data_IF_339339537525
#
_entry.id   IF_339339537525
#
_cell.length_a   1.000
_cell.length_b   1.000
_cell.length_c   1.000
_cell.angle_alpha   90.00
_cell.angle_beta   90.00
_cell.angle_gamma   90.00
#
_symmetry.space_group_name_H-M   'P 1'
#
loop_
_entity.id
_entity.type
_entity.pdbx_description
1 polymer ?
#
# COMPACT_ATOMS: atom_id res chain seq x y z
N UNK A 1 33.17 -9.58 -4.37
CA UNK A 1 32.01 -10.35 -4.49
C UNK A 1 31.61 -11.78 -3.70
N UNK A 2 32.41 -12.33 -3.14
CA UNK A 2 31.48 -12.93 -1.80
C UNK A 2 30.85 -12.26 -0.76
N UNK A 3 31.50 -11.26 -0.60
CA UNK A 3 31.26 -10.14 0.84
C UNK A 3 30.38 -9.52 0.53
N UNK A 4 30.09 -8.95 -0.76
CA UNK A 4 28.89 -8.06 -1.11
C UNK A 4 27.69 -9.16 -1.59
N UNK A 5 27.47 -10.35 -1.98
CA UNK A 5 26.46 -11.27 -2.21
C UNK A 5 25.82 -11.66 -0.62
N UNK A 6 26.81 -11.36 -0.01
CA UNK A 6 26.14 -12.09 1.42
C UNK A 6 25.76 -10.33 2.24
N UNK A 7 26.36 -8.96 2.27
CA UNK A 7 25.70 -8.05 2.36
C UNK A 7 24.42 -7.64 1.99
N UNK A 8 24.42 -7.93 0.78
CA UNK A 8 22.84 -7.56 0.06
C UNK A 8 21.60 -8.83 0.64
N UNK A 9 22.13 -9.85 0.60
CA UNK A 9 21.21 -10.52 0.97
C UNK A 9 21.09 -10.55 3.39
N UNK A 10 21.77 -9.96 3.85
CA UNK A 10 21.20 -9.91 4.94
C UNK A 10 20.47 -8.59 4.93
N UNK A 11 20.99 -7.57 4.10
CA UNK A 11 20.27 -6.57 3.93
C UNK A 11 18.67 -6.43 3.45
N UNK A 12 18.35 -7.71 2.62
CA UNK A 12 17.10 -8.08 2.11
C UNK A 12 16.43 -8.52 3.10
N UNK A 13 16.96 -10.15 3.90
CA UNK A 13 15.99 -10.32 5.32
C UNK A 13 15.53 -9.60 6.14
N UNK A 14 16.63 -8.10 6.46
CA UNK A 14 16.25 -7.30 7.29
C UNK A 14 15.24 -6.66 6.97
N UNK A 15 15.13 -6.47 5.66
CA UNK A 15 13.93 -5.70 4.85
C UNK A 15 12.62 -6.68 5.10
N UNK A 16 12.71 -7.99 4.75
CA UNK A 16 11.75 -8.83 4.59
C UNK A 16 10.73 -8.97 6.21
N UNK A 17 12.09 -8.61 7.55
CA UNK A 17 11.53 -8.60 8.38
C UNK A 17 10.90 -7.57 8.91
N UNK A 18 11.00 -6.09 8.61
CA UNK A 18 10.28 -4.87 8.54
C UNK A 18 9.15 -4.71 7.97
N UNK A 19 8.92 -5.64 6.79
CA UNK A 19 7.68 -5.68 6.18
C UNK A 19 6.17 -7.08 6.75
N UNK A 20 7.49 -8.05 7.15
CA UNK A 20 6.49 -8.93 8.14
C UNK A 20 5.81 -8.23 9.43
N UNK A 21 6.20 -7.65 9.96
CA UNK A 21 6.16 -6.71 11.17
C UNK A 21 5.26 -5.38 11.12
N UNK A 22 5.61 -4.65 9.39
CA UNK A 22 4.70 -3.75 9.31
C UNK A 22 3.11 -5.09 9.02
N UNK A 23 2.93 -5.76 8.35
CA UNK A 23 1.87 -6.65 7.81
C UNK A 23 1.23 -7.13 8.86
N UNK A 24 1.78 -7.81 10.29
CA UNK A 24 1.34 -8.40 11.35
C UNK A 24 0.84 -6.85 12.36
N UNK A 25 1.90 -5.80 12.43
CA UNK A 25 0.83 -5.02 12.61
C UNK A 25 -0.82 -4.17 11.75
N UNK A 26 -0.57 -4.23 10.98
CA UNK A 26 -1.85 -3.93 9.80
C UNK A 26 -2.67 -5.35 9.58
N UNK A 27 -2.61 -6.52 10.01
CA UNK A 27 -3.12 -7.50 10.55
C UNK A 27 -4.23 -7.16 11.67
N UNK A 28 -3.48 -6.80 12.95
CA UNK A 28 -4.04 -6.34 14.10
C UNK A 28 -4.94 -5.63 14.27
N UNK A 29 -4.37 -4.45 13.42
CA UNK A 29 -5.07 -2.82 13.24
C UNK A 29 -6.72 -3.49 12.97
N UNK A 30 -6.71 -4.03 11.42
CA UNK A 30 -7.69 -4.81 10.64
C UNK A 30 -8.78 -5.38 11.72
N UNK A 31 -7.99 -6.24 12.27
CA UNK A 31 -8.71 -7.49 13.45
C UNK A 31 -9.73 -6.57 14.73
N UNK A 32 -8.39 -5.44 14.74
CA UNK A 32 -9.10 -4.67 16.07
C UNK A 32 -10.33 -3.75 15.81
N UNK A 33 -10.45 -2.97 14.32
CA UNK A 33 -11.44 -2.23 13.98
C UNK A 33 -12.53 -3.52 13.10
N UNK A 34 -12.31 -4.47 12.85
CA UNK A 34 -13.66 -5.45 12.81
C UNK A 34 -14.17 -5.72 14.52
N UNK A 35 -13.23 -6.11 15.28
CA UNK A 35 -13.81 -6.66 16.63
C UNK A 35 -14.30 -5.53 17.54
N UNK A 36 -14.06 -3.98 17.56
CA UNK A 36 -14.52 -3.15 17.78
C UNK A 36 -16.10 -2.72 17.58
N UNK A 37 -16.36 -2.85 16.35
CA UNK A 37 -17.73 -3.24 15.52
C UNK A 37 -18.62 -3.97 16.39
N UNK A 38 -18.68 -5.29 17.00
CA UNK A 38 -19.63 -6.30 17.14
C UNK A 38 -19.38 -5.34 18.97
N UNK A 39 -18.83 -4.49 19.67
CA UNK A 39 -19.23 -3.43 21.33
C UNK A 39 -20.32 -2.58 20.79
N UNK A 40 -21.15 -2.65 20.92
CA UNK A 40 -22.48 -1.70 20.96
C UNK A 40 -21.95 -0.46 21.21
N UNK A 41 -21.24 -0.05 22.20
CA UNK A 41 -20.45 1.16 22.47
C UNK A 41 -20.26 2.25 21.14
N UNK A 42 -21.31 2.90 20.98
CA UNK A 42 -21.25 4.06 19.58
C UNK A 42 -20.52 4.96 19.64
N UNK A 43 -19.44 5.11 20.32
CA UNK A 43 -18.37 6.26 20.45
C UNK A 43 -17.43 5.84 19.37
N UNK A 44 -16.90 4.80 19.10
CA UNK A 44 -15.90 4.88 18.01
C UNK A 44 -16.64 3.71 16.88
N UNK A 45 -17.45 4.20 15.84
CA UNK A 45 -17.80 3.41 14.64
C UNK A 45 -16.97 4.11 13.78
N UNK A 46 -15.76 3.56 13.09
CA UNK A 46 -15.14 3.23 12.18
C UNK A 46 -16.10 2.99 11.10
N UNK A 47 -16.08 4.05 9.89
CA UNK A 47 -16.80 3.98 8.74
C UNK A 47 -16.71 2.69 8.13
N UNK A 48 -17.73 1.81 7.90
CA UNK A 48 -18.00 0.37 7.07
C UNK A 48 -17.19 0.89 5.90
N UNK A 49 -17.65 1.59 4.89
CA UNK A 49 -16.64 1.59 4.14
C UNK A 49 -14.74 1.89 4.29
N UNK A 50 -14.80 2.37 5.06
CA UNK A 50 -13.14 2.25 5.05
C UNK A 50 -12.29 0.97 5.54
N UNK A 51 -13.37 0.54 6.44
CA UNK A 51 -12.87 -1.17 6.82
C UNK A 51 -12.40 -1.84 5.91
N UNK A 52 -13.72 -2.09 5.08
CA UNK A 52 -14.02 -2.71 3.78
C UNK A 52 -12.72 -2.77 3.26
N UNK A 53 -12.36 -1.75 2.54
CA UNK A 53 -11.28 -1.22 1.74
C UNK A 53 -9.94 -1.24 2.02
N UNK A 54 -10.20 -1.07 3.49
CA UNK A 54 -8.81 -1.34 4.56
C UNK A 54 -8.28 -2.77 4.63
N UNK A 55 -9.23 -3.57 4.69
CA UNK A 55 -9.04 -5.27 5.29
C UNK A 55 -8.74 -5.56 3.46
N UNK A 56 -9.68 -5.20 2.26
CA UNK A 56 -9.63 -5.75 0.89
C UNK A 56 -7.71 -5.08 0.44
N UNK A 57 -7.65 -4.13 0.82
CA UNK A 57 -5.99 -3.71 0.97
C UNK A 57 -5.22 -4.33 0.86
N UNK A 58 -5.47 -4.70 2.70
CA UNK A 58 -4.06 -5.83 3.00
C UNK A 58 -4.41 -7.30 2.44
N UNK A 59 -5.50 -7.27 2.46
CA UNK A 59 -5.07 -9.14 1.50
C UNK A 59 -4.18 -9.16 0.33
N UNK A 60 -4.81 -7.56 -0.64
CA UNK A 60 -4.18 -7.32 -2.09
C UNK A 60 -2.79 -7.28 -1.77
N UNK A 61 -2.48 -6.51 -0.70
CA UNK A 61 -1.00 -6.05 -0.36
C UNK A 61 0.06 -7.48 -0.03
N UNK A 62 -0.94 -8.61 0.69
CA UNK A 62 -0.07 -9.58 1.18
C UNK A 62 -0.03 -10.46 -0.03
N UNK A 63 -0.99 -10.57 -0.92
CA UNK A 63 -0.73 -11.45 -2.12
C UNK A 63 0.15 -11.23 -2.81
N UNK A 64 0.53 -9.73 -2.94
CA UNK A 64 1.40 -8.84 -3.85
C UNK A 64 2.82 -9.13 -3.46
N UNK A 65 2.65 -9.02 -1.80
CA UNK A 65 4.15 -9.13 -1.12
C UNK A 65 4.67 -10.83 -1.65
N UNK A 66 3.87 -11.32 -1.31
CA UNK A 66 4.32 -13.09 -1.87
C UNK A 66 4.56 -13.09 -2.80
N UNK A 67 3.79 -12.60 -3.70
CA UNK A 67 3.90 -12.91 -5.12
C UNK A 67 5.31 -12.19 -5.42
N UNK A 68 5.78 -11.63 -5.24
CA UNK A 68 7.00 -10.81 -5.41
C UNK A 68 8.50 -11.69 -4.68
N UNK A 69 8.03 -12.39 -3.76
CA UNK A 69 8.87 -12.94 -2.66
C UNK A 69 8.96 -14.27 -4.01
N UNK A 70 7.92 -14.78 -4.44
CA UNK A 70 7.58 -15.88 -5.05
C UNK A 70 8.56 -16.40 -6.42
N UNK A 71 8.04 -14.98 -7.47
CA UNK A 71 8.37 -14.63 -8.61
C UNK A 71 9.75 -14.46 -8.93
N UNK A 72 9.77 -13.42 -7.77
CA UNK A 72 11.67 -12.64 -7.94
C UNK A 72 13.03 -12.93 -6.95
N UNK A 73 11.99 -12.79 -5.74
CA UNK A 73 13.54 -13.11 -4.64
C UNK A 73 13.96 -14.82 -4.45
N UNK A 74 13.33 -15.54 -4.79
CA UNK A 74 13.25 -16.81 -4.82
C UNK A 74 14.10 -17.36 -6.20
N UNK A 75 14.29 -16.98 -7.02
CA UNK A 75 14.77 -16.33 -8.53
C UNK A 75 16.41 -16.41 -8.13
N UNK A 76 16.08 -15.27 -7.66
CA UNK A 76 17.22 -14.31 -7.18
C UNK A 76 18.17 -15.20 -6.17
N UNK A 77 17.75 -15.56 -5.00
CA UNK A 77 18.49 -16.50 -4.30
C UNK A 77 19.17 -17.82 -4.34
N UNK A 78 18.45 -19.08 -5.09
CA UNK A 78 18.46 -20.32 -4.92
C UNK A 78 19.53 -20.57 -6.52
N UNK A 79 19.51 -19.62 -7.46
CA UNK A 79 20.28 -19.65 -8.64
C UNK A 79 19.10 -20.67 -9.45
N UNK A 80 19.73 -21.82 -10.07
CA UNK A 80 19.26 -23.16 -10.83
C UNK A 80 18.66 -24.19 -9.83
N UNK A 81 18.75 -23.88 -8.86
CA UNK A 81 18.25 -25.13 -7.74
C UNK A 81 16.04 -24.93 -7.18
N UNK A 82 15.55 -24.51 -8.40
CA UNK A 82 14.12 -24.82 -8.01
C UNK A 82 13.49 -25.66 -8.02
N UNK A 83 12.95 -26.42 -6.96
CA UNK A 83 11.91 -27.66 -7.50
C UNK A 83 10.67 -27.43 -7.85
N UNK A 84 10.39 -26.19 -8.93
CA UNK A 84 9.31 -25.61 -9.56
C UNK A 84 9.73 -25.53 -10.84
N UNK A 85 10.72 -25.45 -11.18
CA UNK A 85 11.49 -25.37 -12.53
C UNK A 85 10.57 -26.18 -14.04
N UNK A 86 10.12 -27.41 -13.03
CA UNK A 86 8.93 -28.17 -14.11
C UNK A 86 7.71 -27.65 -14.37
N UNK A 87 7.77 -26.87 -13.72
CA UNK A 87 6.17 -27.07 -13.20
C UNK A 87 5.22 -25.55 -13.70
N UNK A 88 5.06 -25.76 -15.17
CA UNK A 88 4.33 -25.17 -16.47
C UNK A 88 3.02 -24.83 -15.67
N UNK A 89 2.56 -25.15 -14.34
CA UNK A 89 1.32 -24.12 -14.10
C UNK A 89 2.46 -22.82 -13.43
N UNK A 90 3.53 -22.87 -12.92
CA UNK A 90 3.98 -21.81 -12.49
C UNK A 90 4.26 -20.41 -13.18
N UNK A 91 4.65 -20.87 -14.37
CA UNK A 91 4.83 -19.76 -15.58
C UNK A 91 4.04 -19.50 -15.98
N UNK A 92 2.81 -20.07 -16.12
CA UNK A 92 1.60 -19.39 -16.86
C UNK A 92 0.64 -18.64 -15.81
N UNK A 93 0.77 -18.98 -14.43
CA UNK A 93 0.37 -17.97 -13.49
C UNK A 93 0.99 -16.66 -13.08
N UNK A 94 2.26 -16.71 -13.39
CA UNK A 94 3.43 -15.68 -13.30
C UNK A 94 2.78 -14.17 -14.15
N UNK A 95 2.01 -13.89 -14.59
CA UNK A 95 1.60 -12.68 -15.60
C UNK A 95 0.54 -12.42 -14.39
N UNK A 96 -0.39 -13.26 -13.89
CA UNK A 96 -1.44 -12.86 -13.52
C UNK A 96 -1.42 -12.69 -12.26
N UNK A 97 -0.42 -13.88 -11.33
CA UNK A 97 -0.65 -13.40 -9.78
C UNK A 97 0.50 -12.26 -9.61
N UNK A 98 1.52 -12.20 -10.76
CA UNK A 98 2.70 -11.07 -10.44
C UNK A 98 2.41 -10.20 -10.81
N UNK A 99 1.99 -9.59 -11.92
CA UNK A 99 1.69 -8.02 -12.51
C UNK A 99 0.53 -7.90 -11.77
N UNK A 100 -0.65 -8.94 -11.56
CA UNK A 100 -2.20 -8.05 -11.08
C UNK A 100 -2.42 -7.80 -9.72
N UNK A 101 -1.46 -8.29 -8.67
CA UNK A 101 -1.62 -7.99 -7.50
C UNK A 101 -0.47 -6.42 -7.26
N UNK A 102 0.22 -6.54 -7.95
CA UNK A 102 1.06 -5.12 -8.29
C UNK A 102 0.17 -3.86 -8.85
N UNK A 103 -0.72 -3.70 -9.58
CA UNK A 103 -1.50 -2.96 -9.81
C UNK A 103 -2.32 -2.96 -9.69
N UNK A 104 -3.38 -3.90 -8.70
CA UNK A 104 -4.58 -3.95 -7.62
C UNK A 104 -3.68 -3.46 -6.33
N UNK A 105 -2.64 -3.24 -5.84
CA UNK A 105 -2.46 -2.79 -5.24
C UNK A 105 -2.56 -1.08 -5.01
N UNK A 106 -1.60 -1.24 -6.08
CA UNK A 106 -1.47 0.46 -7.11
C UNK A 106 -2.98 1.24 -6.72
N UNK A 107 -3.99 0.49 -7.24
CA UNK A 107 -5.43 1.03 -7.38
C UNK A 107 -5.77 1.02 -6.19
N UNK A 108 -5.34 0.11 -4.94
CA UNK A 108 -6.10 -0.31 -3.53
C UNK A 108 -5.64 1.38 -2.79
N UNK A 109 -4.30 2.11 -3.14
CA UNK A 109 -3.59 2.92 -3.22
C UNK A 109 -4.50 4.29 -2.86
N UNK A 110 -4.94 4.31 -4.68
CA UNK A 110 -6.00 4.95 -5.10
C UNK A 110 -7.14 5.41 -4.31
N UNK A 111 -7.97 4.21 -4.72
CA UNK A 111 -9.27 3.70 -3.72
C UNK A 111 -9.31 4.43 -2.36
N UNK A 112 -8.33 4.04 -1.66
CA UNK A 112 -8.33 4.72 -0.12
C UNK A 112 -7.91 6.36 0.00
N UNK A 113 -7.63 7.17 -1.37
CA UNK A 113 -7.38 8.46 -1.09
C UNK A 113 -8.64 8.77 -1.52
N UNK A 114 -9.26 8.55 -3.13
CA UNK A 114 -11.01 8.65 -2.75
C UNK A 114 -11.95 8.14 -1.90
N UNK A 115 -11.67 7.42 -1.17
CA UNK A 115 -12.00 7.42 0.00
C UNK A 115 -12.64 8.59 1.39
N UNK A 116 -11.27 8.66 1.41
CA UNK A 116 -10.80 9.45 2.14
C UNK A 116 -11.01 10.87 1.54
N UNK A 117 -10.50 11.49 0.66
CA UNK A 117 -10.96 12.74 -0.06
C UNK A 117 -12.82 13.05 0.10
N UNK A 118 -13.28 11.83 -0.65
CA UNK A 118 -15.22 12.45 -0.63
C UNK A 118 -15.58 12.40 1.18
N UNK A 119 -14.81 11.61 1.85
CA UNK A 119 -15.12 11.74 3.46
C UNK A 119 -14.48 13.19 3.83
N UNK A 120 -13.73 13.70 3.34
CA UNK A 120 -13.04 15.48 3.83
C UNK A 120 -14.13 16.00 3.51
N UNK A 121 -14.07 16.16 1.92
CA UNK A 121 -14.57 17.11 0.75
C UNK A 121 -16.16 17.33 1.23
N UNK A 122 -16.93 15.93 0.77
CA UNK A 122 -18.45 15.64 0.61
C UNK A 122 -18.56 14.59 1.94
N UNK A 123 -18.78 15.42 3.02
CA UNK A 123 -19.03 14.05 4.27
C UNK A 123 -20.57 13.53 3.92
N UNK A 124 -21.63 14.67 3.70
CA UNK A 124 -23.13 14.11 2.92
C UNK A 124 -23.25 13.01 2.01
N UNK A 125 -22.58 13.49 0.84
CA UNK A 125 -22.32 12.88 -0.24
C UNK A 125 -21.62 11.45 -0.09
N UNK A 126 -20.67 11.61 0.87
CA UNK A 126 -19.81 10.21 1.24
C UNK A 126 -20.88 9.16 2.25
N UNK A 127 -21.55 9.65 2.96
CA UNK A 127 -22.45 9.14 3.65
C UNK A 127 -23.87 8.42 3.51
N UNK A 128 -24.35 8.71 2.32
CA UNK A 128 -25.33 8.32 1.85
C UNK A 128 -24.75 7.82 0.57
N UNK A 129 -24.14 7.82 -0.33
CA UNK A 129 -23.16 7.03 -1.53
C UNK A 129 -22.38 5.86 -1.28
N UNK A 130 -21.16 6.60 0.00
CA UNK A 130 -20.39 5.42 -0.01
C UNK A 130 -20.75 4.42 1.17
N UNK A 131 -21.71 3.67 0.27
CA UNK A 131 -22.44 2.12 1.66
C UNK A 131 -21.59 1.26 1.05
N UNK A 132 -21.95 0.32 2.11
CA UNK A 132 -21.04 -0.82 1.91
C UNK A 132 -21.11 -1.63 0.16
N UNK A 133 -22.19 -1.36 -0.43
CA UNK A 133 -22.26 -2.28 -2.04
C UNK A 133 -21.29 -1.38 -2.76
N UNK A 134 -21.27 -0.35 -3.13
CA UNK A 134 -20.44 0.71 -3.38
C UNK A 134 -19.07 0.07 -3.17
N UNK A 135 -18.51 0.09 -1.70
CA UNK A 135 -17.64 -0.57 -1.61
C UNK A 135 -17.13 -1.80 -2.42
N UNK A 136 -17.62 -3.05 -2.24
CA UNK A 136 -17.75 -4.29 -2.71
C UNK A 136 -17.22 -4.29 -4.30
N UNK A 137 -18.34 -3.37 -5.12
CA UNK A 137 -17.90 -3.30 -6.16
C UNK A 137 -16.99 -2.45 -6.30
N UNK A 138 -16.16 -1.55 -5.89
CA UNK A 138 -14.73 -0.99 -6.29
C UNK A 138 -13.65 -2.17 -6.01
N UNK A 139 -14.05 -3.03 -4.71
CA UNK A 139 -13.07 -3.85 -4.53
C UNK A 139 -13.00 -4.92 -5.77
N UNK A 140 -13.78 -5.64 -6.47
CA UNK A 140 -14.47 -6.16 -7.42
C UNK A 140 -13.55 -5.55 -8.64
N UNK A 141 -13.67 -4.23 -8.68
CA UNK A 141 -13.16 -3.75 -9.83
C UNK A 141 -11.74 -3.22 -9.48
N UNK A 142 -11.29 -3.59 -8.33
CA UNK A 142 -9.82 -3.69 -8.27
C UNK A 142 -9.28 -4.95 -8.55
N UNK A 143 -9.80 -6.13 -8.62
CA UNK A 143 -9.02 -7.29 -8.77
C UNK A 143 -9.06 -7.71 -10.10
N UNK A 144 -10.48 -7.24 -10.96
CA UNK A 144 -11.06 -7.47 -12.43
C UNK A 144 -10.19 -6.45 -13.28
N UNK A 145 -9.88 -5.29 -13.07
CA UNK A 145 -9.19 -4.11 -14.20
C UNK A 145 -8.09 -4.92 -14.16
N UNK A 146 -7.15 -4.96 -13.02
CA UNK A 146 -5.84 -5.57 -13.64
C UNK A 146 -5.86 -6.93 -14.61
N UNK A 147 -7.34 -7.94 -14.35
CA UNK A 147 -7.23 -8.83 -15.37
C UNK A 147 -7.71 -8.62 -17.14
N UNK A 148 -7.97 -7.60 -16.69
CA UNK A 148 -8.66 -6.42 -18.37
C UNK A 148 -7.61 -6.56 -18.51
N UNK A 149 -6.11 -5.40 -17.93
CA UNK A 149 -5.20 -4.84 -18.79
C UNK A 149 -3.99 -5.46 -19.12
N UNK A 150 -4.10 -6.60 -18.42
CA UNK A 150 -3.16 -7.63 -19.48
C UNK A 150 -3.81 -9.12 -19.81
N UNK A 151 -4.37 -8.46 -21.73
CA UNK A 151 -5.12 -9.86 -21.38
C UNK A 151 -4.33 -10.47 -22.56
N UNK A 152 -3.41 -10.03 -22.95
CA UNK A 152 -1.80 -10.32 -24.18
C UNK A 152 -1.18 -11.36 -23.50
N UNK A 153 -1.05 -11.37 -21.94
CA UNK A 153 -0.05 -12.18 -21.16
C UNK A 153 -0.97 -13.80 -21.13
N UNK A 154 -2.08 -14.14 -21.30
CA UNK A 154 -2.89 -15.28 -20.67
C UNK A 154 -2.55 -16.01 -22.00
N UNK A 155 -1.84 -15.57 -22.95
CA UNK A 155 -1.26 -16.52 -24.23
C UNK A 155 0.16 -16.14 -24.26
N UNK A 156 0.94 -15.76 -23.58
CA UNK A 156 2.32 -15.78 -23.53
C UNK A 156 3.02 -16.44 -23.06
N UNK A 157 4.21 -17.45 -23.69
CA UNK A 157 4.97 -17.85 -22.85
C UNK A 157 5.85 -17.28 -21.64
N UNK A 158 6.04 -17.83 -20.51
CA UNK A 158 7.22 -16.95 -19.53
C UNK A 158 8.28 -18.09 -19.45
N UNK A 159 9.53 -17.80 -19.59
CA UNK A 159 10.68 -18.36 -19.50
C UNK A 159 11.53 -17.70 -18.01
N UNK A 160 12.38 -18.35 -17.44
CA UNK A 160 13.55 -18.08 -16.52
C UNK A 160 14.77 -17.81 -17.25
N UNK A 161 15.04 -16.68 -17.56
CA UNK A 161 16.47 -15.99 -17.99
C UNK A 161 17.44 -16.32 -16.50
N UNK A 162 18.53 -16.33 -17.00
CA UNK A 162 19.88 -16.73 -16.45
C UNK A 162 20.62 -15.16 -16.70
N UNK A 163 20.44 -13.84 -16.13
CA UNK A 163 21.50 -13.11 -16.03
C UNK A 163 23.03 -12.65 -15.40
N UNK A 164 23.89 -12.93 -16.60
CA UNK A 164 25.12 -13.61 -16.89
C UNK A 164 26.25 -11.88 -15.69
N UNK A 165 25.20 -11.03 -15.86
CA UNK A 165 26.15 -9.71 -15.38
C UNK A 165 25.94 -9.80 -14.03
N UNK A 166 24.56 -10.23 -14.01
CA UNK A 166 24.29 -10.52 -12.30
C UNK A 166 24.92 -11.79 -11.44
N UNK A 167 24.19 -12.61 -12.02
CA UNK A 167 24.80 -14.46 -12.19
C UNK A 167 23.50 -15.02 -10.65
N UNK A 168 22.26 -15.02 -11.74
CA UNK A 168 21.08 -14.54 -11.09
C UNK A 168 19.81 -14.95 -12.07
N UNK A 169 19.09 -15.47 -11.93
CA UNK A 169 17.74 -16.05 -12.78
C UNK A 169 16.64 -15.22 -12.77
N UNK A 170 15.87 -14.97 -13.63
CA UNK A 170 14.39 -14.04 -13.49
C UNK A 170 13.70 -14.47 -14.10
N UNK A 171 12.25 -14.57 -14.05
CA UNK A 171 11.11 -14.77 -14.90
C UNK A 171 10.50 -13.55 -15.58
N UNK A 172 10.78 -13.72 -16.73
CA UNK A 172 10.36 -12.85 -17.67
C UNK A 172 9.40 -13.22 -18.98
N UNK A 173 8.58 -12.88 -19.86
CA UNK A 173 7.59 -12.83 -20.92
C UNK A 173 8.50 -12.94 -21.69
N UNK A 174 8.47 -14.17 -23.07
CA UNK A 174 9.15 -14.31 -24.30
C UNK A 174 8.89 -13.71 -24.83
N UNK A 175 7.73 -13.45 -24.97
CA UNK A 175 6.88 -12.22 -26.67
C UNK A 175 7.35 -11.22 -25.87
N UNK A 176 8.43 -10.78 -26.80
CA UNK A 176 8.66 -9.12 -26.90
C UNK A 176 7.28 -8.51 -26.99
N UNK A 177 6.50 -8.70 -27.90
CA UNK A 177 5.18 -7.66 -28.09
C UNK A 177 4.54 -7.54 -26.39
N UNK A 178 4.29 -8.72 -26.04
CA UNK A 178 3.94 -8.84 -24.46
C UNK A 178 4.44 -8.42 -23.33
N UNK A 179 5.93 -8.73 -23.44
CA UNK A 179 6.61 -8.14 -22.52
C UNK A 179 6.78 -6.31 -22.39
N UNK A 180 6.68 -5.58 -23.87
CA UNK A 180 6.89 -4.61 -24.07
C UNK A 180 5.17 -4.08 -23.53
N UNK A 181 4.08 -4.86 -23.88
CA UNK A 181 2.92 -3.98 -23.21
C UNK A 181 2.50 -4.02 -22.10
N UNK A 182 3.11 -5.42 -21.35
CA UNK A 182 3.22 -5.30 -19.78
C UNK A 182 3.47 -4.15 -19.08
N UNK A 183 4.65 -3.84 -19.65
CA UNK A 183 5.47 -2.78 -19.13
C UNK A 183 5.06 -0.92 -19.10
N UNK A 184 4.37 -0.80 -20.36
CA UNK A 184 3.75 0.14 -20.99
C UNK A 184 2.21 0.31 -20.28
N UNK A 185 1.30 -0.77 -19.73
CA UNK A 185 0.69 -1.10 -18.93
C UNK A 185 1.07 -0.65 -17.22
N UNK A 186 1.87 -1.29 -16.99
CA UNK A 186 2.39 -0.79 -15.82
C UNK A 186 2.85 0.54 -15.05
N UNK A 187 3.45 1.02 -15.84
CA UNK A 187 3.73 2.78 -16.56
C UNK A 187 2.47 3.78 -16.47
N UNK A 188 1.28 3.21 -17.63
CA UNK A 188 0.42 4.10 -17.43
C UNK A 188 -0.37 4.10 -16.21
N UNK A 189 -0.61 3.05 -15.80
CA UNK A 189 -0.87 2.96 -14.35
C UNK A 189 -0.35 3.20 -13.04
N UNK A 190 0.74 3.25 -12.90
CA UNK A 190 1.50 4.33 -11.80
C UNK A 190 1.84 5.89 -12.25
N UNK A 191 1.80 5.88 -13.20
CA UNK A 191 1.77 7.85 -13.50
C UNK A 191 0.51 8.03 -13.38
N UNK A 192 -0.91 7.54 -13.55
CA UNK A 192 -2.28 8.15 -13.63
C UNK A 192 -2.22 8.31 -12.24
N UNK A 193 -2.09 6.87 -11.69
CA UNK A 193 -1.85 7.01 -10.04
C UNK A 193 -1.12 7.95 -9.30
N UNK A 194 0.00 8.34 -9.56
CA UNK A 194 0.80 9.86 -8.71
C UNK A 194 -0.08 10.78 -9.05
N UNK A 195 -0.63 11.10 -10.66
CA UNK A 195 -0.84 12.24 -11.03
C UNK A 195 -2.24 12.42 -9.89
N UNK A 196 -3.37 11.78 -9.72
CA UNK A 196 -4.64 11.54 -9.51
C UNK A 196 -4.43 12.01 -7.73
N UNK A 197 -3.13 10.71 -7.63
CA UNK A 197 -2.75 11.29 -5.98
C UNK A 197 -2.29 12.11 -5.39
N UNK A 198 -1.64 13.07 -6.26
CA UNK A 198 -0.96 14.56 -6.12
C UNK A 198 -2.51 15.43 -6.45
N UNK A 199 -3.16 15.04 -7.04
CA UNK A 199 -4.28 16.11 -7.66
C UNK A 199 -5.33 16.14 -6.08
N UNK A 200 -6.12 15.00 -5.98
CA UNK A 200 -6.43 14.67 -4.52
C UNK A 200 -6.18 15.47 -3.22
N UNK A 201 -4.74 15.08 -3.20
CA UNK A 201 -4.05 15.33 -2.06
C UNK A 201 -3.53 16.78 -2.34
N UNK A 202 -3.32 17.66 -2.91
CA UNK A 202 -3.29 19.04 -2.79
C UNK A 202 -4.77 19.36 -2.61
N UNK A 203 -5.86 18.96 -3.13
CA UNK A 203 -7.11 19.29 -3.09
C UNK A 203 -7.81 19.33 -1.74
N UNK A 204 -7.77 18.27 -0.81
CA UNK A 204 -7.75 17.94 0.84
C UNK A 204 -6.69 18.97 1.29
N UNK A 205 -5.65 19.30 1.02
CA UNK A 205 -4.16 20.24 1.43
C UNK A 205 -4.96 21.63 1.64
N UNK A 206 -5.61 21.95 0.18
CA UNK A 206 -6.10 23.88 0.11
C UNK A 206 -7.30 23.64 1.15
N UNK A 207 -7.98 22.53 1.33
CA UNK A 207 -9.28 22.49 2.19
C UNK A 207 -8.79 22.61 3.78
N UNK A 208 -7.40 21.93 3.97
CA UNK A 208 -7.10 21.88 5.16
C UNK A 208 -6.45 23.01 5.84
N UNK A 209 -6.27 23.91 5.34
CA UNK A 209 -5.28 25.07 5.35
C UNK A 209 -6.70 26.13 5.82
N UNK A 210 -7.76 26.25 4.36
CA UNK A 210 -8.97 27.62 5.27
C UNK A 210 -9.86 26.69 6.68
N UNK A 211 -9.13 25.80 7.02
CA UNK A 211 -10.00 25.07 8.71
C UNK A 211 -8.78 25.17 9.76
N UNK A 212 -7.55 25.51 9.46
CA UNK A 212 -6.55 25.73 10.56
C UNK A 212 -6.63 27.09 10.62
N UNK A 213 -7.58 28.34 9.93
CA UNK A 213 -7.42 29.46 9.96
C UNK A 213 -8.97 29.44 11.13
N UNK A 214 -9.54 28.57 10.84
CA UNK A 214 -10.55 28.95 12.18
C UNK A 214 -10.15 28.26 13.55
N UNK A 215 -10.47 28.52 14.23
CA UNK A 215 -10.03 28.30 15.57
C UNK A 215 -10.18 26.80 16.14
N UNK A 216 -9.50 25.75 15.96
CA UNK A 216 -9.26 24.76 16.36
C UNK A 216 -8.80 23.79 17.08
N UNK A 217 -9.51 22.57 17.58
CA UNK A 217 -8.65 22.18 18.87
C UNK A 217 -7.32 21.52 18.98
N UNK A 218 -6.44 21.97 19.95
CA UNK A 218 -5.21 21.06 19.13
C UNK A 218 -4.92 19.94 19.04
N UNK A 219 -6.13 18.89 19.68
CA UNK A 219 -6.08 17.58 19.24
C UNK A 219 -6.66 17.25 17.53
N UNK A 220 -7.02 17.87 17.27
CA UNK A 220 -7.02 17.89 15.91
C UNK A 220 -6.31 18.54 14.75
N UNK A 221 -5.13 19.47 15.29
CA UNK A 221 -3.55 19.65 14.79
C UNK A 221 -3.14 18.92 14.45
N UNK A 222 -2.92 17.55 15.36
CA UNK A 222 -2.11 17.36 15.67
C UNK A 222 -1.90 15.74 14.51
N UNK A 223 -3.54 15.17 14.28
CA UNK A 223 -3.91 14.68 13.66
C UNK A 223 -4.38 14.77 11.93
N UNK A 224 -4.11 16.25 11.98
CA UNK A 224 -4.18 16.65 10.91
C UNK A 224 -2.72 16.79 9.91
N UNK A 225 -1.56 17.12 10.91
CA UNK A 225 -0.06 17.14 10.39
C UNK A 225 0.09 15.67 10.29
N UNK A 226 -0.41 14.99 10.55
CA UNK A 226 0.04 13.14 10.48
C UNK A 226 -0.54 12.48 9.46
N UNK A 227 -1.26 13.06 9.01
CA UNK A 227 -2.21 13.02 7.82
C UNK A 227 -1.68 13.51 6.37
N UNK A 228 -0.72 15.04 6.94
CA UNK A 228 -0.06 15.62 5.54
C UNK A 228 1.15 14.90 5.12
N UNK A 229 2.13 14.87 6.50
CA UNK A 229 3.17 13.84 6.44
C UNK A 229 3.24 12.40 6.32
N UNK A 230 2.10 11.70 5.94
CA UNK A 230 1.68 10.35 5.01
C UNK A 230 1.50 10.60 3.91
N UNK A 231 0.78 11.75 3.73
CA UNK A 231 0.57 11.98 2.22
C UNK A 231 1.30 12.74 1.70
N UNK A 232 2.58 13.27 2.09
CA UNK A 232 3.92 13.19 1.24
C UNK A 232 4.70 12.12 1.17
N UNK A 233 4.95 11.53 2.40
CA UNK A 233 5.51 9.97 1.64
C UNK A 233 4.81 8.98 0.64
N UNK A 234 3.30 9.26 0.98
CA UNK A 234 2.70 8.37 -0.10
C UNK A 234 3.13 9.06 -1.54
N UNK A 235 2.87 10.38 -1.77
CA UNK A 235 3.34 11.08 -3.07
C UNK A 235 4.65 11.07 -3.65
N UNK A 236 5.37 11.12 -1.94
CA UNK A 236 7.40 10.59 -3.15
C UNK A 236 7.28 9.58 -3.28
N UNK A 237 6.65 8.28 -2.38
CA UNK A 237 6.89 6.89 -3.00
C UNK A 237 5.87 6.77 -4.65
N UNK A 238 5.22 7.27 -4.42
CA UNK A 238 4.43 6.89 -6.19
C UNK A 238 5.40 7.69 -7.26
N UNK A 239 5.93 8.88 -6.52
CA UNK A 239 6.43 9.73 -7.72
C UNK A 239 8.35 9.30 -7.94
N UNK A 240 8.58 8.01 -6.72
CA UNK A 240 9.85 7.26 -7.23
C UNK A 240 9.35 6.45 -8.09
N UNK A 241 8.40 5.65 -7.46
CA UNK A 241 8.07 4.33 -8.25
C UNK A 241 7.65 4.78 -9.75
N UNK A 242 7.18 5.83 -10.19
CA UNK A 242 7.09 6.36 -11.71
C UNK A 242 8.15 6.53 -12.36
N UNK A 243 9.19 7.17 -11.97
CA UNK A 243 10.83 7.34 -12.18
C UNK A 243 11.32 6.34 -12.50
N UNK A 244 11.28 5.21 -11.61
CA UNK A 244 11.72 3.51 -11.73
C UNK A 244 10.78 2.79 -13.11
N UNK A 245 9.25 3.42 -13.49
CA UNK A 245 8.78 2.69 -14.47
C UNK A 245 9.34 3.58 -15.87
N UNK A 246 9.79 5.02 -16.00
CA UNK A 246 10.03 5.75 -16.71
C UNK A 246 11.54 5.02 -17.12
N UNK A 247 12.50 5.13 -16.37
CA UNK A 247 13.80 4.24 -16.65
C UNK A 247 13.57 3.15 -17.25
N UNK A 248 12.66 1.70 -16.68
CA UNK A 248 12.72 0.98 -17.13
C UNK A 248 12.02 0.56 -18.60
N UNK A 249 11.19 1.97 -18.86
CA UNK A 249 10.67 1.90 -20.39
C UNK A 249 11.82 2.28 -21.10
N UNK A 250 12.42 3.39 -20.92
CA UNK A 250 13.89 3.71 -21.68
C UNK A 250 14.74 2.58 -21.80
N UNK A 251 15.27 1.66 -20.57
CA UNK A 251 15.68 0.57 -20.87
C UNK A 251 15.42 -0.86 -21.67
N UNK A 252 13.67 -0.50 -22.15
CA UNK A 252 13.64 -1.21 -22.98
C UNK A 252 13.83 -0.82 -24.66
N UNK A 253 13.73 0.39 -24.61
CA UNK A 253 14.05 0.57 -26.05
C UNK A 253 15.48 0.69 -26.30
N UNK A 254 16.49 0.81 -25.22
CA UNK A 254 17.77 0.60 -25.51
C UNK A 254 18.11 -0.55 -25.69
N UNK A 255 17.18 -1.81 -25.64
CA UNK A 255 17.78 -3.50 -24.89
C UNK A 255 18.67 -3.65 -24.06
N UNK A 256 18.45 -2.33 -22.96
CA UNK A 256 19.21 -3.13 -22.08
C UNK A 256 18.91 -4.18 -21.15
N UNK A 257 18.91 -5.15 -21.25
CA UNK A 257 18.63 -6.42 -19.99
C UNK A 257 18.97 -5.88 -18.49
N UNK A 258 20.32 -5.73 -18.56
CA UNK A 258 21.03 -5.79 -17.01
C UNK A 258 20.33 -4.66 -16.37
N UNK A 259 19.66 -3.21 -16.47
CA UNK A 259 19.06 -2.54 -16.10
C UNK A 259 17.71 -2.89 -16.05
N UNK A 260 16.79 -3.55 -17.44
CA UNK A 260 15.65 -3.76 -16.77
C UNK A 260 15.76 -4.75 -15.53
N UNK A 261 16.41 -5.99 -15.66
CA UNK A 261 16.72 -6.88 -14.25
C UNK A 261 17.14 -5.68 -12.85
N UNK A 262 18.04 -5.16 -13.26
CA UNK A 262 17.90 -4.55 -11.58
C UNK A 262 16.94 -3.67 -11.55
N UNK A 263 16.44 -2.96 -12.23
CA UNK A 263 14.91 -2.29 -12.17
C UNK A 263 13.67 -2.74 -11.64
N UNK A 264 13.83 -3.87 -11.85
CA UNK A 264 13.11 -5.22 -11.07
C UNK A 264 13.21 -5.44 -10.08
N UNK A 265 14.49 -5.80 -9.43
CA UNK A 265 14.84 -5.61 -8.01
C UNK A 265 14.26 -4.74 -7.34
N UNK A 266 14.33 -3.39 -7.35
CA UNK A 266 13.98 -2.25 -7.17
C UNK A 266 12.96 -2.22 -6.91
N UNK A 267 11.61 -2.89 -7.53
CA UNK A 267 10.26 -2.82 -6.86
C UNK A 267 9.78 -3.45 -5.58
N UNK A 268 10.95 -4.80 -5.30
CA UNK A 268 10.92 -5.33 -4.35
C UNK A 268 10.90 -4.59 -3.34
N UNK A 269 11.57 -3.79 -3.48
CA UNK A 269 11.81 -2.39 -2.20
C UNK A 269 11.12 -1.17 -2.10
N UNK A 270 10.57 -0.81 -3.38
CA UNK A 270 9.87 0.05 -4.04
C UNK A 270 8.36 -0.12 -3.14
N UNK A 271 7.78 -1.09 -3.63
CA UNK A 271 6.38 -1.24 -3.79
C UNK A 271 5.97 -1.68 -2.37
N UNK A 272 6.21 -2.56 -1.37
CA UNK A 272 6.79 -2.76 -0.04
C UNK A 272 6.64 -1.79 0.79
N UNK A 273 7.45 -0.76 0.29
CA UNK A 273 7.82 0.53 1.06
C UNK A 273 6.24 1.41 1.24
N UNK A 274 5.81 1.61 -0.43
CA UNK A 274 4.41 2.07 -0.70
C UNK A 274 3.55 1.42 0.51
N UNK A 275 3.24 0.46 0.62
CA UNK A 275 2.33 -0.49 1.06
C UNK A 275 2.43 -0.75 2.84
N UNK A 276 3.58 -0.77 3.42
CA UNK A 276 3.31 -1.03 4.28
C UNK A 276 3.94 0.44 5.77
N UNK A 277 3.61 1.71 5.01
CA UNK A 277 3.48 2.98 5.85
C UNK A 277 1.91 3.41 6.43
N UNK A 278 0.95 2.29 5.96
CA UNK A 278 -0.51 2.25 5.97
C UNK A 278 -1.05 2.12 7.33
N UNK A 279 -0.29 1.23 7.64
CA UNK A 279 -0.79 0.59 9.12
C UNK A 279 -0.36 2.01 10.25
N UNK A 280 0.43 2.48 10.11
CA UNK A 280 1.16 3.27 10.84
C UNK A 280 0.92 4.46 10.52
N UNK A 281 0.52 5.15 9.34
CA UNK A 281 -0.28 6.39 9.27
C UNK A 281 -1.84 6.19 10.06
N UNK A 282 -1.87 5.24 10.24
CA UNK A 282 -3.93 4.40 10.99
C UNK A 282 -3.48 5.00 12.33
N UNK A 283 -2.35 4.46 13.14
CA UNK A 283 -2.40 4.43 14.28
C UNK A 283 -1.81 6.23 14.80
N UNK A 284 -1.00 6.89 13.64
CA UNK A 284 -0.36 7.88 14.09
C UNK A 284 -1.57 9.08 14.17
N UNK A 285 -2.72 8.93 13.33
CA UNK A 285 -4.21 9.54 13.08
C UNK A 285 -4.90 8.87 13.96
N UNK A 286 -4.97 8.02 14.53
CA UNK A 286 -5.75 7.86 16.15
C UNK A 286 -5.92 7.75 17.40
N UNK A 287 -5.33 8.37 18.34
CA UNK A 287 -5.37 8.41 19.18
C UNK A 287 -5.71 7.12 19.98
N UNK A 288 -7.00 6.85 20.08
CA UNK A 288 -7.61 5.71 21.13
C UNK A 288 -7.51 4.68 20.00
N UNK A 289 -6.84 4.28 18.50
CA UNK A 289 -6.84 3.33 18.18
C UNK A 289 -4.81 3.02 18.54
N UNK A 290 -4.63 3.83 18.48
CA UNK A 290 -2.95 3.55 19.16
C UNK A 290 -2.76 3.37 20.54
N UNK A 291 -3.56 4.12 21.56
CA UNK A 291 -3.64 3.22 22.69
C UNK A 291 -4.38 2.18 22.73
N UNK A 292 -5.11 1.37 22.14
CA UNK A 292 -5.80 0.16 21.81
C UNK A 292 -4.89 -0.68 22.04
N UNK A 293 -4.41 -0.41 20.34
CA UNK A 293 -2.94 -1.14 19.60
C UNK A 293 -2.09 -1.54 20.94
N UNK A 294 -2.03 -0.29 21.47
CA UNK A 294 -0.31 -0.66 22.33
C UNK A 294 -0.66 -1.23 23.63
N UNK A 295 -2.29 -1.00 23.96
CA UNK A 295 -2.42 -1.98 25.28
C UNK A 295 -2.71 -3.88 25.36
N UNK A 296 -3.18 -3.94 24.08
CA UNK A 296 -3.39 -5.06 22.86
C UNK A 296 -1.59 -5.67 23.04
N UNK A 297 -0.72 -4.87 22.60
CA UNK A 297 0.50 -5.65 22.95
C UNK A 297 1.64 -5.57 23.51
N UNK A 298 0.25 -5.45 24.95
CA UNK A 298 0.78 -5.05 26.24
C UNK A 298 2.27 -4.36 26.56
N UNK A 299 2.62 -2.66 25.12
CA UNK A 299 3.36 -2.38 25.61
C UNK A 299 2.99 -1.23 26.53
N UNK A 300 1.83 -0.96 26.60
CA UNK A 300 1.22 -0.45 27.68
C UNK A 300 1.69 -0.21 28.76
N UNK A 301 1.60 -1.41 29.21
CA UNK A 301 2.38 -2.15 30.92
C UNK A 301 3.55 -0.90 31.02
N UNK A 302 4.44 -1.51 29.86
CA UNK A 302 6.08 -0.60 29.94
C UNK A 302 5.89 1.06 29.78
N UNK A 303 4.98 1.23 28.99
CA UNK A 303 4.70 2.81 28.99
C UNK A 303 4.54 3.64 30.12
N UNK A 304 3.53 2.82 30.93
CA UNK A 304 2.42 3.14 32.47
C UNK A 304 3.86 3.28 33.13
N UNK A 305 4.26 1.90 33.47
CA UNK A 305 5.82 2.00 34.35
C UNK A 305 7.07 2.55 34.43
N UNK A 306 7.72 2.85 33.09
CA UNK A 306 8.37 3.88 33.12
C UNK A 306 8.70 4.96 32.75
N UNK A 307 7.04 5.63 31.68
CA UNK A 307 7.04 6.77 31.59
C UNK A 307 5.66 7.61 33.11
N UNK A 308 5.99 8.56 33.91
CA UNK A 308 5.08 8.89 34.72
C UNK A 308 4.05 9.27 33.54
N UNK A 309 2.59 9.46 33.86
CA UNK A 309 1.63 10.30 33.10
C UNK A 309 1.02 11.52 33.49
N UNK A 310 2.26 12.25 34.09
CA UNK A 310 1.88 13.65 34.25
C UNK A 310 1.87 14.69 33.02
N UNK A 311 2.01 14.00 31.74
CA UNK A 311 1.53 14.83 30.64
C UNK A 311 0.17 14.90 29.43
N UNK A 312 -0.46 13.75 30.15
CA UNK A 312 -1.65 13.15 29.52
C UNK A 312 -3.16 13.15 30.04
N UNK A 313 -3.44 13.53 31.17
CA UNK A 313 -4.47 13.56 32.05
C UNK A 313 -5.23 14.93 31.50
N UNK A 314 -5.83 14.93 30.41
CA UNK A 314 -6.56 15.65 30.65
C UNK A 314 -8.51 14.51 29.57
N UNK A 315 -8.99 14.56 30.85
CA UNK A 315 -10.02 13.73 30.13
C UNK A 315 -10.88 14.29 29.05
N UNK A 316 -10.74 14.25 28.06
CA UNK A 316 -11.41 15.12 27.00
C UNK A 316 -11.90 13.68 26.19
N UNK A 317 -13.32 13.67 25.94
CA UNK A 317 -14.27 12.90 25.25
C UNK A 317 -13.21 12.47 23.72
N UNK A 318 -13.10 11.27 23.51
CA UNK A 318 -12.47 10.79 22.71
C UNK A 318 -13.08 10.41 21.54
N UNK A 319 -13.35 11.01 20.40
CA UNK A 319 -13.77 10.72 19.58
C UNK A 319 -12.31 10.55 18.05
N UNK A 320 -12.29 9.14 17.94
CA UNK A 320 -11.16 8.95 16.90
C UNK A 320 -11.76 9.15 15.64
N UNK A 321 -12.03 9.78 14.95
CA UNK A 321 -12.30 10.17 13.96
C UNK A 321 -11.64 10.64 13.08
N UNK A 322 -11.33 9.59 12.17
CA UNK A 322 -10.41 9.55 10.42
C UNK A 322 -11.38 10.36 9.22
N UNK A 323 -12.68 10.88 9.83
CA UNK A 323 -13.39 11.94 8.94
C UNK A 323 -14.37 13.01 10.00
N UNK A 324 -14.25 14.41 9.29
CA UNK A 324 -14.51 15.62 9.85
C UNK A 324 -15.60 15.39 10.10
N UNK A 325 -16.29 16.17 11.83
CA UNK A 325 -17.33 16.26 12.26
C UNK A 325 -18.94 16.64 11.65
N UNK A 326 -20.01 16.54 11.77
CA UNK A 326 -21.45 17.12 11.40
C UNK A 326 -21.52 18.39 11.98
N UNK A 327 -21.02 19.48 12.64
CA UNK A 327 -21.04 20.65 12.65
C UNK A 327 -20.12 21.31 11.86
N UNK A 328 -19.39 20.47 11.03
CA UNK A 328 -18.57 21.31 9.42
C UNK A 328 -19.58 21.26 8.60
N UNK A 329 -20.85 20.74 8.42
CA UNK A 329 -21.47 21.06 7.51
C UNK A 329 -21.73 22.78 7.40
N UNK A 330 -21.88 23.83 7.24
CA UNK A 330 -22.06 24.55 6.89
C UNK A 330 -23.63 24.48 6.82
N UNK A 331 -24.73 25.25 7.31
CA UNK A 331 -26.07 25.05 7.45
C UNK A 331 -25.87 25.64 6.53
N UNK A 332 -26.45 25.36 4.93
CA UNK A 332 -26.89 25.95 4.26
C UNK A 332 -28.53 26.39 4.30
#
# INVERSE_FOLDING_TARGET
MAFEVNTMFVIEMIWIAIQIISYSLYLLIIVYICKKKDSQNVRHSYDASLRIHLSANFIINIIQFLSMIFYQKIPYWNGDNYWFLDNKIVYQLYPTIFFGPIVSSVLGNIIVIFNRFFGIMYPLIYKNKWNNNVCYIIIILQIIIPILLYPYTFISNVILLHDPSLNRNFFDIEDQFSRIASNITLFSVVILSTIISLILNLIIWVKYKKFFEAKVKVQDIVQKFSYFIYTIILNISLFIFTIQQFIRFESIFNNDQTQRNNLSLWIFYMLPFITSFQPYYLMLCSKSLRNDIFHLLGISFFVDRYFPRSFFNKSTTIVNRTMPNKKWIPSS
#
